data_IF_138716221810
#
_entry.id   IF_138716221810
#
_cell.length_a   1.000
_cell.length_b   1.000
_cell.length_c   1.000
_cell.angle_alpha   90.00
_cell.angle_beta   90.00
_cell.angle_gamma   90.00
#
_symmetry.space_group_name_H-M   'P 1'
#
loop_
_entity.id
_entity.type
_entity.pdbx_description
1 polymer ?
#
# COMPACT_ATOMS: atom_id res chain seq x y z
N UNK A 1 6.59 -10.22 -42.42
CA UNK A 1 5.36 -9.79 -41.91
C UNK A 1 5.83 -8.59 -40.70
N UNK A 2 5.57 -7.52 -41.24
CA UNK A 2 5.62 -6.66 -40.48
C UNK A 2 5.19 -6.55 -38.91
N UNK A 3 5.72 -6.50 -38.14
CA UNK A 3 4.90 -6.46 -36.76
C UNK A 3 5.01 -5.12 -36.50
N UNK A 4 3.80 -4.08 -36.49
CA UNK A 4 3.46 -2.84 -35.95
C UNK A 4 3.36 -2.86 -34.34
N UNK A 5 4.48 -2.65 -33.56
CA UNK A 5 4.57 -2.16 -31.86
C UNK A 5 3.80 -1.13 -32.30
N UNK A 6 2.10 -1.03 -31.56
CA UNK A 6 1.94 0.43 -31.09
C UNK A 6 2.27 0.72 -29.68
N UNK A 7 3.49 1.54 -29.47
CA UNK A 7 3.62 1.89 -27.69
C UNK A 7 3.13 2.85 -28.07
N UNK A 8 2.06 2.56 -26.31
CA UNK A 8 0.94 3.38 -25.81
C UNK A 8 1.71 4.59 -24.88
N UNK A 9 2.26 5.70 -25.72
CA UNK A 9 2.37 6.23 -24.24
C UNK A 9 1.75 7.16 -23.65
N UNK A 10 1.45 6.70 -22.34
CA UNK A 10 0.43 7.10 -21.41
C UNK A 10 1.49 8.54 -20.71
N UNK A 11 0.97 9.93 -21.11
CA UNK A 11 1.70 11.10 -20.95
C UNK A 11 0.52 11.18 -19.53
N UNK A 12 1.44 11.63 -18.32
CA UNK A 12 0.87 12.40 -17.40
C UNK A 12 0.11 13.70 -17.71
N UNK A 13 -1.49 13.61 -17.75
CA UNK A 13 -2.26 14.97 -17.89
C UNK A 13 -3.11 13.99 -16.83
N UNK A 14 -2.80 14.65 -15.41
CA UNK A 14 -3.08 14.35 -14.48
C UNK A 14 -3.40 15.49 -13.47
N UNK A 15 -4.36 16.87 -14.58
CA UNK A 15 -4.78 17.95 -13.77
C UNK A 15 -5.57 17.95 -14.61
N UNK A 16 -7.15 18.09 -14.43
CA UNK A 16 -8.09 18.65 -15.06
C UNK A 16 -8.74 17.89 -15.87
N UNK A 17 -9.45 16.56 -14.91
CA UNK A 17 -10.18 15.71 -15.51
C UNK A 17 -11.53 15.71 -14.53
N UNK A 18 -11.74 16.73 -13.38
CA UNK A 18 -12.66 17.00 -12.57
C UNK A 18 -13.51 18.30 -12.57
N UNK A 19 -14.22 18.65 -13.60
CA UNK A 19 -15.43 19.88 -13.60
C UNK A 19 -14.82 20.45 -11.99
N UNK A 20 -15.53 21.56 -12.74
CA UNK A 20 -15.95 22.56 -11.84
C UNK A 20 -17.60 22.52 -11.25
N UNK A 21 -18.02 21.07 -11.06
CA UNK A 21 -19.48 20.97 -11.23
C UNK A 21 -20.01 21.48 -9.62
N UNK A 22 -20.87 22.44 -9.92
CA UNK A 22 -21.69 22.72 -8.94
C UNK A 22 -21.53 21.93 -7.28
N UNK A 23 -21.21 21.65 -6.50
CA UNK A 23 -21.44 20.96 -5.71
C UNK A 23 -23.00 20.39 -5.16
N UNK A 24 -23.72 20.70 -5.23
CA UNK A 24 -24.88 20.92 -4.94
C UNK A 24 -25.74 19.62 -5.31
N UNK A 25 -25.26 18.66 -6.36
CA UNK A 25 -26.13 17.85 -7.20
C UNK A 25 -25.32 16.13 -7.21
N UNK A 26 -24.23 15.97 -6.72
CA UNK A 26 -23.89 15.19 -6.46
C UNK A 26 -24.67 13.96 -5.54
N UNK A 27 -25.72 13.27 -6.11
CA UNK A 27 -27.21 12.46 -5.76
C UNK A 27 -26.53 11.28 -4.90
N UNK A 28 -25.10 11.20 -4.60
CA UNK A 28 -24.67 9.71 -3.97
C UNK A 28 -23.82 10.25 -2.66
N UNK A 29 -24.53 11.43 -1.39
CA UNK A 29 -23.89 11.62 -0.59
C UNK A 29 -22.93 10.34 0.18
N UNK A 30 -23.79 9.26 0.95
CA UNK A 30 -23.25 8.37 0.90
C UNK A 30 -22.07 7.81 0.48
N UNK A 31 -22.33 6.91 -0.51
CA UNK A 31 -20.99 6.34 -1.35
C UNK A 31 -19.99 7.65 -1.98
N UNK A 32 -20.15 8.65 -2.16
CA UNK A 32 -19.04 9.76 -2.29
C UNK A 32 -18.29 10.04 -1.17
N UNK A 33 -19.29 10.33 -0.05
CA UNK A 33 -17.66 10.40 1.50
C UNK A 33 -17.36 9.06 1.41
N UNK A 34 -17.87 7.66 0.94
CA UNK A 34 -17.25 6.27 0.99
C UNK A 34 -16.15 6.71 0.16
N UNK A 35 -16.12 6.77 -0.83
CA UNK A 35 -15.05 6.90 -2.25
C UNK A 35 -14.08 7.89 -1.75
N UNK A 36 -14.43 9.29 -1.35
CA UNK A 36 -13.22 10.42 -1.13
C UNK A 36 -13.77 10.55 0.11
N UNK A 37 -12.92 9.68 1.18
CA UNK A 37 -12.97 9.63 2.63
C UNK A 37 -11.68 10.92 3.17
N UNK A 38 -12.06 12.71 3.34
CA UNK A 38 -10.91 13.05 3.57
C UNK A 38 -10.14 13.42 4.71
N UNK A 39 -10.34 12.03 5.49
CA UNK A 39 -9.45 11.97 6.97
C UNK A 39 -8.63 10.62 6.22
N UNK A 40 -8.34 10.09 4.92
CA UNK A 40 -7.39 9.26 4.89
C UNK A 40 -6.98 9.70 3.16
N UNK A 41 -5.28 10.11 3.50
CA UNK A 41 -4.90 10.25 1.91
C UNK A 41 -4.48 9.06 0.88
N UNK A 42 -4.39 7.88 1.47
CA UNK A 42 -4.05 6.76 0.85
C UNK A 42 -5.51 6.53 -0.05
N UNK A 43 -6.48 6.26 0.85
CA UNK A 43 -8.26 5.97 0.42
C UNK A 43 -8.82 7.37 -0.74
N UNK A 44 -8.09 8.39 -0.73
CA UNK A 44 -8.13 9.47 -1.67
C UNK A 44 -7.41 9.22 -2.57
N UNK A 45 -6.59 8.63 -2.67
CA UNK A 45 -5.44 8.44 -4.08
C UNK A 45 -6.24 7.23 -4.59
N UNK A 46 -6.32 5.93 -3.99
CA UNK A 46 -6.74 5.07 -4.71
C UNK A 46 -8.09 5.22 -4.99
N UNK A 47 -9.14 6.24 -4.34
CA UNK A 47 -10.37 6.23 -5.43
C UNK A 47 -9.78 7.39 -6.47
N UNK A 48 -9.24 8.39 -6.59
CA UNK A 48 -8.87 9.26 -7.86
C UNK A 48 -8.30 8.02 -8.83
N UNK A 49 -7.64 7.21 -8.81
CA UNK A 49 -7.27 5.83 -9.66
C UNK A 49 -8.58 5.42 -9.81
N UNK A 50 -9.25 4.68 -8.97
CA UNK A 50 -10.13 4.18 -9.36
C UNK A 50 -11.28 4.34 -10.45
N UNK A 51 -11.19 6.02 -10.06
CA UNK A 51 -12.28 7.21 -10.99
C UNK A 51 -11.73 6.97 -12.40
N UNK A 52 -10.27 7.56 -12.75
CA UNK A 52 -9.52 7.56 -13.60
C UNK A 52 -9.73 6.34 -14.83
N UNK A 53 -9.77 4.63 -13.93
CA UNK A 53 -9.80 4.02 -14.70
C UNK A 53 -11.35 3.87 -15.32
N UNK A 54 -12.41 3.86 -13.87
CA UNK A 54 -13.76 3.72 -14.66
C UNK A 54 -13.84 4.68 -15.95
N UNK A 55 -13.43 6.08 -15.82
CA UNK A 55 -13.82 7.19 -16.69
C UNK A 55 -13.03 6.42 -18.44
N UNK A 56 -11.78 6.23 -18.11
CA UNK A 56 -10.47 5.77 -19.09
C UNK A 56 -11.68 4.16 -20.15
N UNK A 57 -12.06 3.08 -19.32
CA UNK A 57 -12.13 2.17 -20.28
C UNK A 57 -14.12 2.32 -20.25
N UNK A 58 -14.83 3.18 -19.66
CA UNK A 58 -16.07 3.31 -19.83
C UNK A 58 -16.59 2.01 -19.04
N UNK A 59 -16.09 1.17 -18.30
CA UNK A 59 -16.42 -0.47 -18.15
C UNK A 59 -17.46 -0.11 -16.92
N UNK A 60 -18.31 -1.10 -16.82
CA UNK A 60 -18.50 -1.46 -15.30
C UNK A 60 -17.30 -2.03 -14.88
N UNK A 61 -16.98 -1.68 -13.94
CA UNK A 61 -15.42 -1.61 -13.10
C UNK A 61 -15.97 -3.24 -12.75
N UNK A 62 -15.26 -4.29 -12.64
CA UNK A 62 -15.88 -5.42 -12.29
C UNK A 62 -15.18 -5.38 -10.60
N UNK A 63 -14.72 -4.35 -10.25
CA UNK A 63 -13.67 -4.47 -8.98
C UNK A 63 -14.07 -3.32 -8.34
N UNK A 64 -14.95 -2.68 -7.89
CA UNK A 64 -15.51 -1.85 -6.76
C UNK A 64 -14.41 -1.65 -6.08
N UNK A 65 -13.74 -0.25 -5.20
CA UNK A 65 -13.18 -0.31 -4.03
C UNK A 65 -13.98 -0.88 -2.80
N UNK A 66 -13.57 -1.78 -2.19
CA UNK A 66 -14.34 -2.51 -1.33
C UNK A 66 -14.92 -1.48 -0.31
N UNK A 67 -14.46 -0.04 0.14
CA UNK A 67 -14.50 0.42 1.27
C UNK A 67 -15.86 1.55 0.66
N UNK A 68 -15.88 1.71 -0.52
CA UNK A 68 -17.35 2.83 -1.32
C UNK A 68 -18.44 1.44 -1.19
N UNK A 69 -18.13 0.35 -1.51
CA UNK A 69 -19.31 -0.81 -2.35
C UNK A 69 -20.29 -1.07 -0.73
N UNK A 70 -20.04 -1.10 0.27
CA UNK A 70 -20.46 -0.66 1.24
C UNK A 70 -21.66 0.24 1.29
N UNK A 71 -21.35 1.61 0.50
CA UNK A 71 -22.02 2.67 0.86
C UNK A 71 -22.61 2.81 -1.01
N UNK A 72 -22.45 2.53 -1.94
CA UNK A 72 -22.22 2.30 -3.10
C UNK A 72 -23.34 1.47 -3.50
N UNK A 73 -23.03 0.79 -2.93
CA UNK A 73 -23.78 -1.32 -3.27
C UNK A 73 -22.99 -1.46 -4.78
N UNK A 74 -23.70 -1.99 -5.81
CA UNK A 74 -23.25 -2.47 -6.67
C UNK A 74 -23.63 -2.07 -7.75
N UNK A 75 -24.24 -0.77 -7.83
CA UNK A 75 -25.12 0.22 -8.89
C UNK A 75 -23.86 1.02 -9.50
N UNK A 76 -23.18 0.66 -10.84
CA UNK A 76 -22.29 1.22 -11.32
C UNK A 76 -22.19 3.01 -11.58
N UNK A 77 -23.79 3.20 -11.95
CA UNK A 77 -23.95 5.17 -11.94
C UNK A 77 -23.95 5.50 -10.73
N UNK A 78 -23.65 5.44 -9.28
CA UNK A 78 -23.59 5.53 -8.15
C UNK A 78 -21.58 6.09 -8.17
N UNK A 79 -21.13 5.13 -8.83
CA UNK A 79 -19.35 5.09 -8.71
C UNK A 79 -19.23 6.11 -10.04
N UNK A 80 -20.38 6.16 -11.04
CA UNK A 80 -19.38 7.42 -12.16
C UNK A 80 -20.37 8.43 -11.80
N UNK A 81 -21.19 8.53 -11.14
CA UNK A 81 -21.94 9.85 -10.08
C UNK A 81 -20.88 10.50 -9.34
N UNK A 82 -20.20 10.18 -8.61
CA UNK A 82 -19.61 9.83 -7.16
C UNK A 82 -18.54 10.52 -8.10
N UNK A 83 -17.33 9.50 -8.68
CA UNK A 83 -16.19 10.13 -9.71
C UNK A 83 -16.24 11.31 -10.41
N UNK A 84 -17.24 12.16 -11.15
CA UNK A 84 -17.98 13.18 -11.92
C UNK A 84 -18.01 14.16 -11.10
N UNK A 85 -18.07 14.01 -9.55
CA UNK A 85 -17.49 15.35 -8.57
C UNK A 85 -16.19 15.04 -8.30
N UNK A 86 -15.55 14.24 -8.23
CA UNK A 86 -14.18 14.56 -7.98
C UNK A 86 -13.96 14.89 -6.47
N UNK A 87 -12.91 14.74 -5.79
CA UNK A 87 -12.14 14.64 -4.21
C UNK A 87 -12.61 16.47 -3.78
N UNK A 88 -13.80 16.71 -2.76
CA UNK A 88 -13.87 18.09 -2.03
C UNK A 88 -12.87 18.63 -0.98
N UNK A 89 -12.55 17.62 -0.81
CA UNK A 89 -10.74 17.59 0.14
C UNK A 89 -9.66 17.93 -1.25
N UNK A 90 -9.24 19.47 -0.50
CA UNK A 90 -7.63 19.17 -0.79
C UNK A 90 -6.82 18.19 -0.07
N UNK A 91 -5.91 17.03 -1.13
CA UNK A 91 -5.05 16.48 -0.47
C UNK A 91 -4.30 16.96 0.44
N UNK A 92 -4.48 16.77 2.29
CA UNK A 92 -3.10 17.44 2.80
C UNK A 92 -2.30 17.16 2.66
N UNK A 93 -1.31 17.26 1.66
CA UNK A 93 0.04 17.60 1.94
C UNK A 93 0.90 17.86 2.74
N UNK A 94 0.88 16.78 3.87
CA UNK A 94 1.89 17.21 4.84
C UNK A 94 3.07 16.97 4.38
N UNK A 95 3.77 17.95 4.42
CA UNK A 95 5.31 17.71 3.57
C UNK A 95 6.01 16.74 4.39
N UNK A 96 5.98 15.52 3.25
CA UNK A 96 7.03 14.62 3.57
C UNK A 96 8.09 14.67 3.84
N UNK A 97 9.03 14.70 4.77
CA UNK A 97 10.71 14.70 4.99
C UNK A 97 11.37 14.19 3.66
N UNK A 98 11.96 14.91 3.15
CA UNK A 98 13.44 14.15 2.07
C UNK A 98 13.34 12.93 2.76
N UNK A 99 13.29 12.47 1.57
CA UNK A 99 13.95 10.90 1.27
C UNK A 99 15.04 10.59 1.52
N UNK A 100 15.91 10.06 2.91
CA UNK A 100 17.28 10.15 3.06
C UNK A 100 17.83 9.25 1.53
N UNK A 101 18.65 9.53 1.58
CA UNK A 101 20.02 8.57 0.29
C UNK A 101 19.92 7.22 0.76
N UNK A 102 19.85 6.68 0.06
CA UNK A 102 19.96 4.90 -0.10
C UNK A 102 21.61 4.56 0.84
N UNK A 103 21.75 3.93 1.89
CA UNK A 103 23.27 3.67 2.20
C UNK A 103 23.75 3.00 1.17
N UNK A 104 25.38 2.53 1.61
CA UNK A 104 25.98 1.84 0.56
C UNK A 104 25.45 0.67 0.32
N UNK A 105 24.95 0.08 -0.69
CA UNK A 105 24.57 -1.62 -1.17
C UNK A 105 23.10 -1.56 -1.26
N UNK A 106 22.25 -0.74 -0.19
CA UNK A 106 20.61 -0.69 -0.49
C UNK A 106 20.56 0.15 -1.31
N UNK A 107 19.19 -0.25 -2.46
CA UNK A 107 18.37 0.68 -2.80
C UNK A 107 17.66 1.20 -2.81
N UNK A 108 16.86 0.98 -1.35
CA UNK A 108 16.22 1.18 -1.10
C UNK A 108 16.33 2.66 0.44
N UNK A 109 15.65 3.45 -0.01
CA UNK A 109 16.16 4.82 1.37
C UNK A 109 14.98 4.35 2.62
N UNK A 110 15.87 4.97 3.33
CA UNK A 110 14.67 5.02 4.33
C UNK A 110 14.09 3.17 5.45
N UNK A 111 15.07 2.13 4.86
CA UNK A 111 14.55 0.94 4.59
C UNK A 111 14.95 0.21 6.52
N UNK A 112 15.01 0.96 7.38
CA UNK A 112 15.39 0.76 8.79
C UNK A 112 14.59 1.45 9.88
N UNK A 113 13.79 2.86 8.98
CA UNK A 113 12.96 3.49 9.29
C UNK A 113 13.04 4.72 10.78
N UNK A 114 14.67 4.62 10.15
CA UNK A 114 14.89 5.68 11.40
C UNK A 114 14.97 6.93 11.61
N UNK A 115 14.36 7.24 9.77
CA UNK A 115 14.11 8.62 9.85
C UNK A 115 12.24 8.64 9.65
N UNK A 116 11.91 7.95 10.48
CA UNK A 116 10.55 7.66 10.33
C UNK A 116 9.83 6.61 9.42
N UNK A 117 8.89 7.24 8.92
CA UNK A 117 7.53 6.72 7.51
C UNK A 117 8.26 7.53 6.31
N UNK A 118 9.34 8.85 6.17
CA UNK A 118 9.60 8.73 4.93
C UNK A 118 10.19 8.12 3.52
N UNK A 119 9.90 7.93 2.34
CA UNK A 119 10.08 7.03 1.11
C UNK A 119 9.07 6.11 1.61
N UNK A 120 8.12 6.09 2.28
CA UNK A 120 6.96 4.91 2.53
C UNK A 120 5.90 5.30 2.63
N UNK A 121 4.88 4.70 1.97
CA UNK A 121 3.58 5.01 1.68
C UNK A 121 2.42 3.69 2.75
N UNK A 122 2.16 4.59 3.69
CA UNK A 122 1.62 3.42 4.23
C UNK A 122 -0.01 3.45 4.02
N UNK A 123 -0.75 2.48 3.64
CA UNK A 123 -1.93 2.32 3.83
C UNK A 123 -3.08 1.54 4.86
N UNK A 124 -4.11 1.68 5.12
CA UNK A 124 -5.25 0.89 6.08
C UNK A 124 -6.25 0.70 4.90
N UNK A 125 -6.04 -0.62 4.88
CA UNK A 125 -7.55 -0.92 4.35
C UNK A 125 -8.34 -1.18 4.90
N UNK A 126 -8.20 -2.16 6.24
CA UNK A 126 -8.77 -2.27 7.50
C UNK A 126 -9.03 -0.96 8.44
N UNK A 127 -10.51 -0.69 8.53
CA UNK A 127 -10.49 0.03 10.05
C UNK A 127 -10.35 -0.26 11.30
N UNK A 128 -10.42 -1.76 11.43
CA UNK A 128 -10.15 -2.53 12.52
C UNK A 128 -8.29 -2.36 12.87
N UNK A 129 -7.55 -1.97 12.21
CA UNK A 129 -6.43 -1.39 12.07
C UNK A 129 -5.34 -0.18 12.07
N UNK A 130 -4.52 0.07 12.38
CA UNK A 130 -3.94 1.29 12.13
C UNK A 130 -2.55 1.07 12.24
N UNK A 131 -1.32 2.25 12.06
CA UNK A 131 0.39 1.81 12.02
C UNK A 131 0.79 2.91 12.88
N UNK A 132 2.16 3.18 13.03
CA UNK A 132 2.90 3.42 13.70
C UNK A 132 4.37 3.29 13.73
N UNK A 133 5.39 4.04 13.73
CA UNK A 133 6.75 3.90 14.05
C UNK A 133 6.58 3.68 15.26
N UNK A 134 7.75 2.47 15.73
CA UNK A 134 7.67 2.05 17.01
C UNK A 134 8.96 1.54 17.61
N UNK A 135 9.36 1.84 18.90
CA UNK A 135 10.08 1.13 19.72
C UNK A 135 9.74 -0.20 20.32
N UNK A 136 11.01 -0.92 20.48
CA UNK A 136 12.60 -1.19 20.31
C UNK A 136 11.96 -2.04 18.17
N UNK A 137 13.05 -1.50 17.81
CA UNK A 137 13.23 -2.20 16.20
C UNK A 137 14.57 -3.27 16.39
N UNK A 138 14.86 -3.66 15.26
CA UNK A 138 15.13 -5.16 15.15
C UNK A 138 16.42 -4.67 15.53
N UNK A 139 17.36 -5.77 16.07
CA UNK A 139 18.75 -5.63 16.02
C UNK A 139 19.61 -4.77 16.91
N UNK A 140 18.46 -4.03 17.65
CA UNK A 140 18.53 -2.52 18.43
C UNK A 140 18.38 -1.80 17.85
N UNK A 141 17.81 -1.18 16.62
CA UNK A 141 17.98 -0.29 16.07
C UNK A 141 16.02 0.46 17.12
N UNK A 142 16.15 1.39 16.95
CA UNK A 142 15.57 2.75 17.53
C UNK A 142 14.43 2.25 17.36
N UNK A 143 13.66 2.43 16.01
CA UNK A 143 12.41 2.27 15.09
C UNK A 143 12.66 1.04 14.39
N UNK A 144 11.28 0.89 13.84
CA UNK A 144 10.36 -0.17 13.34
C UNK A 144 8.97 0.48 12.48
N UNK A 145 8.61 -0.33 11.26
CA UNK A 145 6.92 0.08 10.81
C UNK A 145 6.67 -1.12 11.71
N UNK A 146 5.47 -0.84 12.68
CA UNK A 146 4.42 -1.61 13.18
C UNK A 146 3.25 -1.37 12.98
N UNK A 147 2.52 -2.50 12.67
CA UNK A 147 1.00 -2.49 11.82
C UNK A 147 0.13 -3.05 13.45
N UNK A 148 -1.18 -2.44 13.81
CA UNK A 148 -1.95 -2.68 15.11
C UNK A 148 -2.95 -3.07 14.41
N UNK A 149 -3.21 -4.33 15.12
CA UNK A 149 -4.50 -4.66 14.61
C UNK A 149 -5.08 -4.47 16.11
N UNK A 150 -6.53 -3.24 16.43
CA UNK A 150 -6.91 -2.80 17.61
C UNK A 150 -8.75 -3.55 17.87
N UNK A 151 -8.78 -4.50 17.13
CA UNK A 151 -9.94 -5.32 17.01
C UNK A 151 -10.42 -6.34 16.06
N UNK A 152 -11.21 -7.33 16.13
CA UNK A 152 -11.27 -8.22 14.70
C UNK A 152 -11.27 -7.43 13.71
N UNK A 153 -10.67 -8.10 12.48
CA UNK A 153 -10.46 -7.23 10.93
C UNK A 153 -11.80 -7.35 10.54
N UNK A 154 -11.91 -6.14 10.03
CA UNK A 154 -13.37 -5.71 9.85
C UNK A 154 -13.81 -5.65 8.21
N UNK A 155 -13.77 -7.14 8.15
CA UNK A 155 -13.82 -7.15 6.49
C UNK A 155 -12.79 -6.35 5.23
N UNK A 156 -11.36 -6.60 5.83
CA UNK A 156 -10.34 -6.02 4.92
C UNK A 156 -10.53 -6.35 3.12
N UNK A 157 -10.53 -5.05 2.31
CA UNK A 157 -9.80 -5.38 1.11
C UNK A 157 -8.22 -7.05 1.24
N UNK A 158 -8.67 -8.04 0.51
CA UNK A 158 -8.17 -8.96 -0.12
C UNK A 158 -7.77 -9.30 1.43
N UNK A 159 -8.46 -9.71 2.62
CA UNK A 159 -7.22 -9.68 3.79
C UNK A 159 -6.35 -8.70 4.54
N UNK A 160 -6.03 -7.82 4.07
CA UNK A 160 -5.04 -7.24 4.21
C UNK A 160 -5.19 -5.59 5.39
N UNK A 161 -4.84 -6.02 6.28
CA UNK A 161 -5.37 -5.03 7.45
C UNK A 161 -4.56 -3.55 7.39
N UNK A 162 -3.44 -3.44 7.01
CA UNK A 162 -2.46 -2.37 7.21
C UNK A 162 -1.13 -3.00 5.94
N UNK A 163 -0.61 -1.76 4.70
CA UNK A 163 0.55 -1.98 3.79
C UNK A 163 1.52 -0.90 4.50
N UNK A 164 2.65 -1.37 4.06
CA UNK A 164 3.80 -0.33 3.61
C UNK A 164 4.20 -0.59 2.17
N UNK A 165 4.34 0.58 1.40
CA UNK A 165 4.92 0.55 -0.15
C UNK A 165 5.87 1.66 -0.05
N UNK A 166 7.18 0.97 -0.32
CA UNK A 166 8.48 1.84 -0.41
C UNK A 166 8.22 2.67 -2.09
N UNK A 167 9.06 3.90 -2.22
CA UNK A 167 9.32 4.27 -3.25
C UNK A 167 9.87 3.69 -4.39
N UNK A 168 9.33 4.09 -5.43
CA UNK A 168 10.30 3.40 -6.56
C UNK A 168 11.17 3.74 -6.99
N UNK A 169 12.56 2.80 -6.45
CA UNK A 169 13.64 3.07 -6.66
C UNK A 169 14.51 2.18 -8.12
N UNK A 170 15.44 2.57 -8.75
CA UNK A 170 15.91 1.75 -10.07
C UNK A 170 16.66 0.73 -9.52
N UNK A 171 16.85 -0.27 -10.29
CA UNK A 171 17.83 -1.57 -10.53
C UNK A 171 17.90 -1.85 -12.16
N UNK A 172 18.81 -3.00 -11.84
CA UNK A 172 19.27 -3.61 -13.12
C UNK A 172 18.44 -5.07 -13.66
N UNK A 173 17.75 -4.94 -14.61
CA UNK A 173 17.08 -5.84 -15.25
C UNK A 173 18.43 -7.29 -15.27
N UNK A 174 17.52 -7.94 -15.11
CA UNK A 174 18.57 -9.20 -15.11
C UNK A 174 19.25 -9.93 -13.92
N UNK A 175 19.22 -8.53 -13.22
CA UNK A 175 20.87 -9.01 -11.83
C UNK A 175 19.92 -9.68 -10.97
N UNK A 176 20.69 -10.64 -10.24
CA UNK A 176 19.75 -11.38 -9.11
C UNK A 176 19.88 -10.23 -7.88
N UNK A 177 19.35 -10.17 -7.35
CA UNK A 177 19.59 -8.94 -6.07
C UNK A 177 18.50 -9.97 -5.01
N UNK A 178 19.02 -9.68 -3.68
CA UNK A 178 19.00 -9.80 -2.03
C UNK A 178 17.73 -9.05 -1.71
N UNK A 179 16.91 -9.62 -1.16
CA UNK A 179 15.91 -8.87 -0.48
C UNK A 179 16.32 -9.49 1.30
N UNK A 180 16.78 -8.86 2.04
CA UNK A 180 16.21 -9.53 3.85
C UNK A 180 15.99 -8.41 4.70
N UNK A 181 14.93 -9.03 5.33
CA UNK A 181 14.22 -7.98 6.20
C UNK A 181 14.27 -8.90 7.19
N UNK A 182 14.10 -7.82 8.86
CA UNK A 182 13.54 -8.63 10.08
C UNK A 182 11.75 -8.58 9.70
N UNK A 183 11.37 -9.54 10.35
CA UNK A 183 10.08 -9.71 10.99
C UNK A 183 9.84 -9.59 12.50
N UNK A 184 8.60 -9.34 12.96
CA UNK A 184 8.18 -9.51 14.39
C UNK A 184 6.60 -9.48 14.64
N UNK A 185 6.32 -10.54 15.40
CA UNK A 185 5.49 -10.92 15.95
C UNK A 185 4.74 -11.19 17.58
N UNK A 186 4.22 -10.34 18.02
CA UNK A 186 3.52 -10.68 19.28
C UNK A 186 3.08 -11.77 19.59
N UNK A 187 1.93 -12.26 18.88
CA UNK A 187 1.88 -13.92 18.75
C UNK A 187 1.61 -14.80 17.74
N UNK A 188 1.71 -16.00 17.93
CA UNK A 188 1.84 -17.12 17.00
C UNK A 188 0.21 -17.34 16.10
N UNK A 189 -0.56 -16.80 16.61
CA UNK A 189 -1.82 -16.61 15.78
C UNK A 189 -1.98 -14.86 14.88
N UNK A 190 -0.78 -14.18 15.05
CA UNK A 190 -1.05 -13.00 14.57
C UNK A 190 -1.22 -12.91 13.17
N UNK A 191 -1.13 -13.86 12.49
CA UNK A 191 -1.27 -14.25 10.79
C UNK A 191 0.26 -14.12 10.02
N UNK A 192 0.09 -13.40 9.72
CA UNK A 192 0.65 -13.68 8.27
C UNK A 192 1.44 -12.07 7.87
N UNK A 193 3.09 -12.15 7.31
CA UNK A 193 3.37 -10.61 6.58
C UNK A 193 3.37 -11.31 5.22
N UNK A 194 2.75 -10.44 4.20
CA UNK A 194 3.22 -10.88 2.37
C UNK A 194 4.21 -9.61 2.05
N UNK A 195 4.92 -9.70 0.93
CA UNK A 195 6.00 -9.12 0.55
C UNK A 195 5.73 -9.60 -1.17
N UNK A 196 5.43 -8.29 -1.56
CA UNK A 196 5.41 -7.61 -2.97
C UNK A 196 6.75 -7.27 -3.33
N UNK A 197 6.62 -7.12 -4.64
CA UNK A 197 7.58 -6.49 -5.91
C UNK A 197 7.02 -6.18 -6.95
N UNK A 198 6.77 -4.75 -6.92
CA UNK A 198 5.68 -4.29 -8.56
C UNK A 198 4.44 -5.23 -8.39
N UNK A 199 3.63 -4.68 -7.26
CA UNK A 199 2.09 -5.45 -7.42
C UNK A 199 2.40 -7.58 -7.20
N UNK A 200 3.38 -7.71 -7.34
CA UNK A 200 3.69 -9.34 -7.44
C UNK A 200 3.94 -9.37 -6.42
N UNK A 201 3.09 -11.00 -5.48
CA UNK A 201 3.76 -11.25 -4.67
C UNK A 201 4.89 -12.39 -4.64
N UNK A 202 5.95 -12.27 -3.84
CA UNK A 202 7.38 -13.14 -3.86
C UNK A 202 7.74 -13.61 -2.79
N UNK A 203 7.02 -13.45 -1.65
CA UNK A 203 6.91 -14.27 -0.29
C UNK A 203 6.03 -14.15 0.70
N UNK A 204 6.25 -14.57 1.73
CA UNK A 204 5.28 -14.55 2.79
C UNK A 204 5.90 -15.12 4.33
N UNK A 205 5.63 -14.36 5.22
CA UNK A 205 6.11 -14.75 6.87
C UNK A 205 4.99 -15.12 7.67
N UNK A 206 4.64 -16.10 8.17
CA UNK A 206 3.61 -16.59 8.68
C UNK A 206 4.28 -16.85 10.44
N UNK A 207 3.44 -16.26 11.58
CA UNK A 207 3.90 -16.22 12.75
C UNK A 207 3.87 -17.78 12.76
N UNK A 208 3.00 -18.41 12.63
CA UNK A 208 2.74 -19.53 12.92
C UNK A 208 4.06 -20.78 13.09
N UNK A 209 4.67 -20.06 11.53
CA UNK A 209 5.99 -21.03 11.12
C UNK A 209 7.19 -20.56 12.15
N UNK A 210 7.27 -18.76 12.08
CA UNK A 210 8.89 -18.21 12.81
C UNK A 210 8.50 -18.18 14.27
N UNK A 211 7.35 -18.48 14.64
CA UNK A 211 6.90 -18.17 16.44
C UNK A 211 6.98 -16.27 16.61
N UNK A 212 6.69 -16.29 17.75
CA UNK A 212 6.38 -14.63 18.56
C UNK A 212 7.10 -14.43 19.32
N UNK A 213 7.40 -13.45 19.64
CA UNK A 213 8.38 -12.25 20.97
C UNK A 213 9.78 -12.19 20.44
N UNK A 214 10.16 -12.66 19.38
CA UNK A 214 11.51 -12.41 18.54
C UNK A 214 11.60 -11.75 17.44
N UNK A 215 12.31 -11.14 16.51
CA UNK A 215 12.60 -10.89 15.40
C UNK A 215 13.27 -11.57 14.81
N UNK A 216 12.95 -12.02 13.62
CA UNK A 216 13.02 -12.64 12.59
C UNK A 216 13.69 -12.55 11.61
N UNK A 217 15.02 -12.81 11.33
CA UNK A 217 15.94 -12.42 9.90
C UNK A 217 15.00 -13.46 8.81
N UNK A 218 14.63 -12.61 7.16
CA UNK A 218 14.37 -13.27 6.52
C UNK A 218 15.44 -12.83 5.29
N UNK A 219 14.93 -14.13 4.17
CA UNK A 219 15.70 -13.45 2.87
C UNK A 219 15.29 -14.30 1.60
N UNK A 220 15.29 -13.10 0.73
CA UNK A 220 14.56 -13.42 -1.03
C UNK A 220 15.23 -13.09 -1.43
N UNK A 221 15.44 -13.98 -2.61
CA UNK A 221 15.79 -13.80 -3.55
C UNK A 221 15.21 -13.15 -4.70
N UNK A 222 15.84 -12.57 -5.86
CA UNK A 222 14.55 -11.79 -6.83
C UNK A 222 15.29 -11.51 -7.84
N UNK A 223 15.23 -11.77 -8.73
CA UNK A 223 15.72 -11.14 -10.36
C UNK A 223 14.92 -10.00 -11.49
N UNK A 224 14.92 -8.48 -11.00
CA UNK A 224 14.35 -8.33 -11.73
C UNK A 224 13.82 -7.95 -13.25
N UNK A 225 12.41 -7.70 -13.85
CA UNK A 225 12.32 -7.75 -15.10
C UNK A 225 12.36 -6.60 -15.98
N UNK A 226 12.25 -5.51 -14.62
CA UNK A 226 12.26 -3.97 -15.36
C UNK A 226 13.06 -3.38 -14.37
N UNK A 227 13.07 -2.10 -14.99
CA UNK A 227 14.44 -1.14 -14.78
C UNK A 227 14.24 -0.62 -13.24
N UNK A 228 12.79 -0.57 -12.86
CA UNK A 228 11.67 -0.19 -11.11
C UNK A 228 11.62 -1.48 -10.79
N UNK A 229 11.95 -0.55 -9.18
CA UNK A 229 11.50 -1.73 -8.04
C UNK A 229 10.15 -1.00 -7.42
N UNK A 230 9.47 -1.42 -6.71
CA UNK A 230 8.51 -0.88 -5.48
C UNK A 230 8.28 -2.19 -4.73
N UNK A 231 8.66 -2.26 -3.36
CA UNK A 231 8.64 -2.53 -2.54
C UNK A 231 7.14 -2.64 -1.37
N UNK A 232 6.45 -3.52 -0.96
CA UNK A 232 5.18 -3.76 -0.43
C UNK A 232 5.11 -4.83 1.08
N UNK A 233 5.31 -4.16 2.01
CA UNK A 233 4.67 -5.32 2.98
C UNK A 233 3.12 -5.32 2.99
N UNK A 234 2.64 -6.65 3.25
CA UNK A 234 0.92 -5.91 3.42
C UNK A 234 1.19 -7.38 4.69
N UNK A 235 0.36 -6.49 5.97
CA UNK A 235 -0.03 -7.30 7.01
C UNK A 235 -1.68 -7.59 7.38
N UNK A 236 -1.37 -9.19 7.12
CA UNK A 236 -2.68 -10.00 7.56
C UNK A 236 -2.69 -10.60 8.79
N UNK A 237 -4.15 -9.88 9.04
CA UNK A 237 -4.51 -10.56 11.08
C UNK A 237 -4.81 -11.66 10.89
N UNK A 238 -4.76 -12.39 12.11
CA UNK A 238 -5.59 -13.93 11.99
C UNK A 238 -6.91 -13.57 11.90
N UNK A 239 -7.72 -13.73 12.17
CA UNK A 239 -9.11 -13.80 13.04
C UNK A 239 -9.15 -14.16 14.67
N UNK A 240 -8.71 -15.07 14.74
CA UNK A 240 -8.27 -15.88 16.28
C UNK A 240 -7.17 -14.90 17.08
N UNK A 241 -6.63 -13.29 16.65
CA UNK A 241 -6.09 -12.86 17.83
C UNK A 241 -6.30 -11.63 17.32
N UNK A 242 -6.81 -10.28 18.16
CA UNK A 242 -7.18 -9.61 18.00
C UNK A 242 -7.21 -8.72 19.80
N UNK A 243 -6.67 -8.06 20.11
CA UNK A 243 -5.66 -7.04 19.22
C UNK A 243 -4.47 -7.91 18.84
N UNK A 244 -3.38 -7.53 18.02
CA UNK A 244 -2.71 -7.95 17.63
C UNK A 244 -1.71 -7.17 17.12
N UNK A 245 -0.43 -7.23 16.83
CA UNK A 245 0.89 -6.63 16.33
C UNK A 245 1.66 -7.27 15.72
N UNK A 246 2.43 -6.66 14.59
CA UNK A 246 3.49 -7.50 13.79
C UNK A 246 4.13 -6.51 13.16
N UNK A 247 5.23 -6.45 12.73
CA UNK A 247 6.45 -5.64 12.42
C UNK A 247 7.08 -5.87 11.84
N UNK A 248 7.78 -4.41 11.09
CA UNK A 248 9.09 -4.63 9.69
C UNK A 248 10.06 -4.01 10.06
N UNK A 249 11.34 -4.45 10.06
CA UNK A 249 12.27 -3.69 10.08
C UNK A 249 13.73 -3.97 8.84
N UNK A 250 14.57 -3.33 9.19
CA UNK A 250 15.90 -3.90 8.46
C UNK A 250 15.82 -4.10 7.33
N UNK A 251 15.16 -3.65 6.37
CA UNK A 251 15.00 -3.79 4.76
C UNK A 251 16.32 -3.30 4.39
N UNK A 252 16.78 -4.36 4.04
CA UNK A 252 17.77 -4.26 2.89
C UNK A 252 17.63 -4.78 1.34
N UNK A 253 17.68 -3.89 -0.03
CA UNK A 253 17.29 -4.53 -1.57
C UNK A 253 18.87 -4.58 -2.20
N UNK A 254 19.64 -5.24 -2.27
CA UNK A 254 20.99 -5.10 -2.85
C UNK A 254 20.87 -6.37 -3.85
N UNK A 255 21.98 -5.63 -4.92
CA UNK A 255 22.58 -6.72 -5.59
C UNK A 255 23.11 -7.85 -5.13
N UNK A 256 23.57 -9.48 -5.12
CA UNK A 256 23.33 -10.26 -5.04
C UNK A 256 24.74 -10.89 -4.44
#
# INVERSE_FOLDING_TARGET
MKSIFSTLTLLAASASLFGTAVQATCHADNCYRALFPCNSPAALSSAVDFCLILTAVKATATTTPTRATAACGTDPARYSSACSCGPTCAPTTTPTPPCPTPTSGNVIPNADFECGIACWIPEVPDSAATWKISSPGAAGSDSAFEADLLQYPATPELGVSVRVTSAEVAVTPGVEYRLTFNSWFDHIDSGFIGVMVNEAPIYTVDAADKGAGDWHLNTVAYTPTTSTVRLRFEFLFGNQHAPGVQKVDSVVFAPA
#
